data_IF_289848429938
#
_entry.id   IF_289848429938
#
_cell.length_a   1.000
_cell.length_b   1.000
_cell.length_c   1.000
_cell.angle_alpha   90.00
_cell.angle_beta   90.00
_cell.angle_gamma   90.00
#
_symmetry.space_group_name_H-M   'P 1'
#
loop_
_entity.id
_entity.type
_entity.pdbx_description
1 polymer ?
#
# COMPACT_ATOMS: atom_id res chain seq x y z
N UNK A 1 -2.74 -25.36 14.91
CA UNK A 1 -1.90 -24.83 13.81
C UNK A 1 -2.91 -25.03 12.07
N UNK A 2 -2.99 -23.64 11.62
CA UNK A 2 -3.32 -24.19 10.29
C UNK A 2 -2.40 -24.62 9.07
N UNK A 3 -3.43 -25.47 8.44
CA UNK A 3 -2.44 -26.39 7.93
C UNK A 3 -1.91 -25.63 6.65
N UNK A 4 -0.52 -25.70 6.24
CA UNK A 4 0.73 -24.43 5.37
C UNK A 4 -0.46 -24.15 3.86
N UNK A 5 -1.27 -25.43 3.51
CA UNK A 5 -1.98 -25.35 2.39
C UNK A 5 -3.37 -24.03 2.81
N UNK A 6 -3.42 -23.84 4.49
CA UNK A 6 -4.75 -22.61 4.10
C UNK A 6 -3.83 -21.14 4.49
N UNK A 7 -2.41 -21.71 4.43
CA UNK A 7 -1.80 -20.15 4.53
C UNK A 7 -1.42 -19.65 3.20
N UNK A 8 -1.52 -20.67 2.06
CA UNK A 8 -1.06 -20.88 1.16
C UNK A 8 -1.75 -19.97 -0.18
N UNK A 9 -3.50 -20.21 0.27
CA UNK A 9 -4.27 -20.00 0.19
C UNK A 9 -4.91 -18.87 0.10
N UNK A 10 -4.20 -18.61 1.55
CA UNK A 10 -4.34 -17.02 2.10
C UNK A 10 -3.91 -15.91 1.74
N UNK A 11 -3.05 -16.36 1.54
CA UNK A 11 -1.56 -15.53 0.54
C UNK A 11 -2.04 -15.13 -0.63
N UNK A 12 -2.22 -16.09 -1.61
CA UNK A 12 -3.12 -16.38 -2.73
C UNK A 12 -3.90 -15.38 -2.89
N UNK A 13 -5.21 -15.50 -2.00
CA UNK A 13 -6.21 -14.44 -2.06
C UNK A 13 -6.02 -13.17 -2.22
N UNK A 14 -4.69 -12.96 -1.07
CA UNK A 14 -4.34 -11.41 -0.61
C UNK A 14 -3.69 -10.89 -2.07
N UNK A 15 -2.84 -11.88 -2.89
CA UNK A 15 -2.33 -11.19 -4.37
C UNK A 15 -3.57 -11.21 -4.86
N UNK A 16 -4.43 -12.13 -5.28
CA UNK A 16 -5.69 -11.47 -6.24
C UNK A 16 -6.07 -10.73 -5.76
N UNK A 17 -6.46 -9.88 -4.73
CA UNK A 17 -7.31 -8.25 -4.47
C UNK A 17 -5.84 -7.55 -5.07
N UNK A 18 -4.58 -7.35 -4.65
CA UNK A 18 -3.75 -6.53 -4.96
C UNK A 18 -3.68 -6.53 -6.44
N UNK A 19 -3.71 -7.85 -7.17
CA UNK A 19 -4.16 -7.93 -8.87
C UNK A 19 -5.54 -7.29 -9.34
N UNK A 20 -6.74 -7.75 -8.72
CA UNK A 20 -7.82 -6.87 -9.05
C UNK A 20 -7.94 -5.43 -9.11
N UNK A 21 -7.40 -4.98 -7.60
CA UNK A 21 -6.79 -3.61 -7.73
C UNK A 21 -5.96 -2.69 -8.35
N UNK A 22 -4.95 -3.18 -9.07
CA UNK A 22 -4.25 -3.06 -10.17
C UNK A 22 -4.86 -2.72 -11.91
N UNK A 23 -5.81 -3.87 -11.34
CA UNK A 23 -6.79 -3.86 -12.88
C UNK A 23 -8.07 -2.23 -12.96
N UNK A 24 -8.27 -2.14 -11.31
CA UNK A 24 -9.78 -1.72 -11.66
C UNK A 24 -9.09 -0.11 -11.67
N UNK A 25 -7.52 0.22 -11.12
CA UNK A 25 -6.62 1.35 -11.54
C UNK A 25 -6.25 1.98 -12.73
N UNK A 26 -6.32 3.44 -12.98
CA UNK A 26 -5.44 4.53 -13.95
C UNK A 26 -4.65 4.19 -13.36
N UNK A 27 -3.34 3.82 -14.30
CA UNK A 27 -1.87 3.37 -14.29
C UNK A 27 -1.59 2.88 -13.47
N UNK A 28 -2.30 1.58 -12.57
CA UNK A 28 -2.38 0.37 -11.96
C UNK A 28 -1.76 -0.50 -12.59
N UNK A 29 -0.74 -0.49 -13.70
CA UNK A 29 -0.41 -1.76 -14.01
C UNK A 29 0.93 -2.06 -13.21
N UNK A 30 1.60 -1.02 -12.72
CA UNK A 30 2.33 -1.79 -11.88
C UNK A 30 2.29 -2.40 -10.55
N UNK A 31 0.96 -2.12 -10.23
CA UNK A 31 0.24 -2.69 -9.15
C UNK A 31 -0.24 -4.62 -9.89
N UNK A 32 -0.01 -4.81 -10.32
CA UNK A 32 -0.94 -5.68 -11.14
C UNK A 32 0.27 -6.79 -11.40
N UNK A 33 1.34 -6.04 -11.72
CA UNK A 33 2.87 -6.78 -12.17
C UNK A 33 3.07 -7.35 -10.88
N UNK A 34 3.51 -6.68 -10.26
CA UNK A 34 3.73 -6.56 -8.60
C UNK A 34 2.98 -7.81 -7.84
N UNK A 35 1.64 -7.62 -8.48
CA UNK A 35 0.79 -9.05 -7.67
C UNK A 35 1.21 -10.12 -8.54
N UNK A 36 1.07 -10.19 -10.26
CA UNK A 36 1.70 -11.03 -10.82
C UNK A 36 3.14 -11.93 -10.35
N UNK A 37 4.54 -11.14 -10.26
CA UNK A 37 5.35 -11.52 -9.74
C UNK A 37 5.58 -12.27 -8.22
N UNK A 38 4.55 -11.86 -7.25
CA UNK A 38 4.38 -12.50 -5.95
C UNK A 38 3.97 -14.00 -6.74
N UNK A 39 2.58 -14.05 -7.10
CA UNK A 39 1.98 -15.20 -7.64
C UNK A 39 3.15 -15.81 -8.38
N UNK A 40 3.87 -15.63 -8.91
CA UNK A 40 4.64 -16.75 -9.91
C UNK A 40 5.80 -17.09 -9.04
N UNK A 41 6.17 -16.47 -7.79
CA UNK A 41 7.41 -16.77 -6.81
C UNK A 41 6.56 -17.70 -5.91
N UNK A 42 5.39 -18.13 -5.45
CA UNK A 42 5.15 -18.92 -4.75
C UNK A 42 4.88 -20.26 -5.64
N UNK A 43 4.04 -19.75 -6.69
CA UNK A 43 4.00 -20.90 -7.49
C UNK A 43 5.48 -21.62 -8.27
N UNK A 44 6.68 -20.96 -8.13
CA UNK A 44 7.70 -21.86 -8.35
C UNK A 44 8.19 -22.19 -7.10
N UNK A 45 8.29 -21.72 -6.45
CA UNK A 45 8.54 -22.29 -4.96
C UNK A 45 7.75 -23.61 -4.52
N UNK A 46 6.20 -23.72 -4.79
CA UNK A 46 5.42 -25.39 -4.72
C UNK A 46 6.29 -26.34 -5.76
N UNK A 47 6.69 -26.12 -6.56
CA UNK A 47 7.17 -26.38 -8.11
C UNK A 47 8.47 -27.17 -7.86
N UNK A 48 9.46 -26.74 -6.73
CA UNK A 48 11.04 -26.88 -6.60
C UNK A 48 11.52 -27.81 -6.03
N UNK A 49 12.47 -28.87 -6.52
CA UNK A 49 12.47 -30.50 -6.38
C UNK A 49 13.65 -30.14 -4.94
N UNK A 50 14.19 -28.90 -5.13
CA UNK A 50 15.28 -29.09 -3.85
C UNK A 50 14.62 -27.65 -2.96
N UNK A 51 15.68 -27.34 -1.79
CA UNK A 51 15.56 -26.16 -0.72
C UNK A 51 14.36 -25.93 -0.98
N UNK A 52 12.69 -26.85 -0.64
CA UNK A 52 11.75 -26.67 -0.28
C UNK A 52 11.08 -25.25 0.66
N UNK A 53 11.75 -25.23 1.75
CA UNK A 53 11.86 -25.08 2.86
C UNK A 53 12.28 -23.61 3.08
N UNK A 54 13.53 -23.63 2.56
CA UNK A 54 13.70 -21.77 1.83
C UNK A 54 13.23 -21.49 0.70
N UNK A 55 12.81 -21.52 -0.10
CA UNK A 55 11.94 -21.44 -1.39
C UNK A 55 10.52 -21.19 -0.85
N UNK A 56 10.19 -21.85 0.03
CA UNK A 56 8.39 -21.19 0.83
C UNK A 56 8.79 -20.70 1.68
N UNK A 57 9.75 -20.35 2.33
CA UNK A 57 10.27 -19.26 3.13
C UNK A 57 10.16 -17.64 2.67
N UNK A 58 11.01 -17.62 1.36
CA UNK A 58 11.18 -16.66 0.54
C UNK A 58 9.63 -16.09 -0.39
N UNK A 59 9.06 -17.43 -0.56
CA UNK A 59 7.71 -16.90 -1.46
C UNK A 59 6.51 -16.82 -0.14
N UNK A 60 6.68 -17.41 0.92
CA UNK A 60 5.86 -16.56 1.67
C UNK A 60 6.21 -14.99 2.23
N UNK A 61 7.63 -14.89 2.22
CA UNK A 61 7.73 -13.43 2.66
C UNK A 61 7.43 -12.20 1.44
N UNK A 62 7.68 -12.92 0.73
CA UNK A 62 7.03 -11.67 -0.81
C UNK A 62 5.50 -11.64 -0.59
N UNK A 63 5.37 -12.95 -0.66
CA UNK A 63 3.44 -12.75 -0.63
C UNK A 63 3.06 -11.53 0.55
N UNK A 64 3.63 -12.09 1.82
CA UNK A 64 3.26 -11.20 3.06
C UNK A 64 3.07 -9.65 2.67
N UNK A 65 4.26 -9.66 2.27
CA UNK A 65 5.01 -7.75 1.96
C UNK A 65 4.28 -7.29 1.11
N UNK A 66 3.87 -8.08 -0.13
CA UNK A 66 3.12 -7.26 -1.10
C UNK A 66 1.49 -7.16 -0.80
N UNK A 67 1.15 -8.60 0.25
CA UNK A 67 -0.19 -8.20 0.92
C UNK A 67 -0.57 -6.89 1.61
N UNK A 68 0.34 -5.94 2.06
CA UNK A 68 0.26 -4.91 2.56
C UNK A 68 -0.51 -3.87 1.48
N UNK A 69 -0.31 -4.01 0.08
CA UNK A 69 -0.66 -3.39 -0.99
C UNK A 69 -2.69 -3.28 -0.96
N UNK A 70 -2.83 -4.19 -0.51
CA UNK A 70 -4.71 -4.53 -0.31
C UNK A 70 -5.12 -3.23 0.17
N UNK A 71 -4.14 -2.47 1.48
CA UNK A 71 -4.83 -0.98 1.71
C UNK A 71 -4.95 -0.18 1.10
N UNK A 72 -4.39 -0.16 -0.37
CA UNK A 72 -4.47 0.81 -1.48
C UNK A 72 -5.82 1.22 -1.32
N UNK A 73 -6.76 2.81 -1.68
CA UNK A 73 -8.10 2.76 -1.66
C UNK A 73 -8.64 2.33 -3.15
N UNK A 74 -9.60 1.75 -3.29
CA UNK A 74 -9.94 1.47 -4.25
C UNK A 74 -10.67 2.95 -5.17
N UNK A 75 -9.87 3.32 -6.26
CA UNK A 75 -10.31 4.85 -6.51
C UNK A 75 -9.40 6.00 -6.38
N UNK A 76 -8.15 5.96 -5.84
CA UNK A 76 -7.26 6.92 -5.93
C UNK A 76 -6.56 6.41 -7.15
N UNK A 77 -6.05 7.38 -7.63
CA UNK A 77 -4.52 7.63 -8.80
C UNK A 77 -3.39 6.90 -8.00
N UNK A 78 -2.36 6.58 -8.55
CA UNK A 78 -1.52 6.12 -7.75
C UNK A 78 -0.69 7.46 -8.23
N UNK A 79 -0.22 8.23 -7.55
CA UNK A 79 0.85 9.37 -8.15
C UNK A 79 2.33 8.50 -8.78
N UNK A 80 2.84 9.64 -9.27
CA UNK A 80 3.77 9.40 -10.33
C UNK A 80 5.31 9.01 -9.46
N UNK A 81 5.26 9.34 -7.97
CA UNK A 81 6.17 8.89 -6.74
C UNK A 81 5.78 7.54 -6.44
N UNK A 82 4.63 7.15 -6.32
CA UNK A 82 4.78 5.72 -5.79
C UNK A 82 4.82 4.79 -7.14
N UNK A 83 4.80 5.07 -8.25
CA UNK A 83 4.72 4.16 -9.12
C UNK A 83 6.01 4.14 -9.74
N UNK A 84 7.25 5.10 -9.23
CA UNK A 84 8.22 4.75 -9.77
C UNK A 84 8.84 3.97 -8.49
N UNK A 85 8.43 4.03 -7.03
CA UNK A 85 8.34 2.99 -5.56
C UNK A 85 8.29 1.16 -6.04
N UNK A 86 6.93 1.76 -6.84
CA UNK A 86 6.62 0.16 -6.76
C UNK A 86 7.51 -0.45 -8.21
N UNK A 87 8.22 0.36 -9.17
CA UNK A 87 8.83 -0.27 -9.81
C UNK A 87 10.14 -0.45 -9.25
N UNK A 88 10.86 0.41 -8.38
CA UNK A 88 12.26 -0.23 -7.92
C UNK A 88 11.61 -1.74 -7.23
N UNK A 89 10.62 -1.53 -6.39
CA UNK A 89 9.97 -2.67 -5.89
C UNK A 89 10.03 -4.15 -6.42
N UNK A 90 9.15 -3.71 -7.90
CA UNK A 90 8.93 -4.87 -9.04
C UNK A 90 10.38 -5.88 -9.75
N UNK A 91 11.52 -4.67 -9.53
CA UNK A 91 12.85 -5.23 -10.20
C UNK A 91 13.68 -5.76 -8.74
N UNK A 92 13.47 -6.00 -7.58
CA UNK A 92 13.44 -6.78 -6.60
C UNK A 92 13.15 -8.12 -6.36
N UNK A 93 11.70 -7.75 -6.58
CA UNK A 93 11.15 -9.01 -6.82
C UNK A 93 11.47 -9.98 -7.93
N UNK A 94 12.00 -9.56 -9.13
CA UNK A 94 12.46 -10.09 -9.95
C UNK A 94 13.88 -10.78 -9.61
N UNK A 95 14.24 -10.03 -9.19
CA UNK A 95 15.92 -11.03 -8.85
C UNK A 95 15.74 -11.63 -7.34
N UNK A 96 14.61 -11.53 -6.47
CA UNK A 96 14.30 -12.81 -6.32
C UNK A 96 13.42 -13.91 -6.79
N UNK A 97 12.97 -13.62 -7.43
CA UNK A 97 12.63 -14.53 -8.60
C UNK A 97 13.58 -15.83 -9.40
N UNK A 98 14.46 -14.97 -10.03
CA UNK A 98 15.22 -15.44 -10.29
C UNK A 98 16.36 -16.43 -9.76
N UNK A 99 16.41 -16.06 -8.38
CA UNK A 99 17.28 -16.66 -7.07
C UNK A 99 16.44 -17.73 -6.65
N UNK A 100 15.04 -17.95 -6.49
CA UNK A 100 14.13 -19.00 -6.30
C UNK A 100 14.28 -19.92 -7.09
N UNK A 101 14.33 -19.54 -8.55
CA UNK A 101 14.37 -20.53 -9.52
C UNK A 101 15.73 -21.56 -9.24
N UNK A 102 16.74 -20.86 -9.14
CA UNK A 102 18.45 -21.40 -9.39
C UNK A 102 18.30 -21.66 -7.87
N UNK A 103 17.83 -21.70 -6.85
CA UNK A 103 17.76 -22.45 -5.21
C UNK A 103 16.96 -23.72 -5.50
N UNK A 104 15.76 -23.52 -6.40
CA UNK A 104 15.23 -24.99 -6.82
C UNK A 104 15.01 -25.56 -7.82
N UNK A 105 16.25 -25.11 -8.51
CA UNK A 105 17.06 -25.98 -9.95
C UNK A 105 18.21 -27.01 -10.09
N UNK A 106 19.02 -25.87 -9.10
CA UNK A 106 20.55 -26.55 -9.21
C UNK A 106 20.43 -27.68 -8.52
N UNK A 107 21.42 -28.71 -9.13
CA UNK A 107 21.37 -30.12 -8.48
C UNK A 107 22.64 -29.71 -7.46
N UNK A 108 23.02 -30.14 -6.24
CA UNK A 108 23.85 -29.87 -5.17
C UNK A 108 25.42 -30.57 -5.59
N UNK A 109 25.54 -30.65 -6.35
CA UNK A 109 27.04 -31.49 -6.51
C UNK A 109 27.64 -30.49 -6.22
N UNK A 110 27.38 -28.92 -7.09
CA UNK A 110 28.34 -27.88 -6.77
C UNK A 110 28.31 -26.83 -5.72
N UNK A 111 27.03 -27.81 -5.14
CA UNK A 111 26.77 -26.83 -3.75
C UNK A 111 27.15 -27.89 -2.57
N UNK A 112 26.83 -29.07 -2.62
CA UNK A 112 27.35 -30.21 -1.22
C UNK A 112 28.33 -29.66 -0.73
N UNK A 113 29.71 -28.60 -1.07
CA UNK A 113 30.98 -28.49 -0.24
C UNK A 113 30.34 -27.15 0.85
N UNK A 114 29.02 -26.89 0.76
CA UNK A 114 28.93 -25.88 1.75
C UNK A 114 27.08 -25.19 2.15
N UNK A 115 27.14 -26.32 2.87
CA UNK A 115 25.37 -25.99 3.35
C UNK A 115 25.10 -25.08 3.85
N UNK A 116 25.84 -23.76 4.55
CA UNK A 116 26.37 -22.73 4.53
C UNK A 116 25.98 -21.76 3.04
N UNK A 117 26.09 -22.05 2.17
CA UNK A 117 25.82 -21.40 1.48
C UNK A 117 24.69 -21.35 1.04
N UNK A 118 23.66 -22.28 0.96
CA UNK A 118 22.35 -22.20 0.80
C UNK A 118 21.45 -21.45 1.59
N UNK A 119 22.17 -21.55 2.99
CA UNK A 119 21.45 -20.37 4.28
C UNK A 119 21.88 -19.01 4.10
N UNK A 120 23.02 -18.96 3.35
CA UNK A 120 23.16 -17.55 3.61
C UNK A 120 23.22 -16.86 2.15
N UNK A 121 22.54 -17.65 0.93
CA UNK A 121 21.97 -17.09 -0.14
C UNK A 121 20.31 -17.04 0.24
N UNK A 122 19.63 -17.61 1.37
CA UNK A 122 18.63 -17.49 1.54
C UNK A 122 18.15 -16.58 1.95
N UNK A 123 19.42 -16.22 3.03
CA UNK A 123 19.63 -14.69 3.99
C UNK A 123 19.33 -13.88 3.58
N UNK A 124 20.56 -13.65 2.55
CA UNK A 124 20.55 -12.38 2.09
C UNK A 124 19.34 -11.87 0.92
N UNK A 125 18.86 -12.82 0.42
CA UNK A 125 17.66 -12.61 -0.48
C UNK A 125 16.42 -12.32 1.06
N UNK A 126 16.22 -12.81 1.84
CA UNK A 126 14.96 -12.28 3.01
C UNK A 126 15.71 -11.07 3.29
N UNK A 127 16.58 -10.45 3.46
CA UNK A 127 17.52 -9.18 3.79
C UNK A 127 17.05 -8.35 2.54
N UNK A 128 17.73 -8.41 1.16
CA UNK A 128 17.25 -7.50 -0.01
C UNK A 128 15.20 -7.34 -0.11
N UNK A 129 14.75 -8.53 0.29
CA UNK A 129 12.93 -8.36 0.25
C UNK A 129 12.93 -7.35 1.86
N UNK A 130 13.60 -7.33 2.63
CA UNK A 130 12.93 -6.94 4.01
C UNK A 130 13.57 -5.21 3.82
N UNK A 131 14.94 -5.32 3.49
CA UNK A 131 15.43 -3.58 2.96
C UNK A 131 14.52 -2.90 1.77
N UNK A 132 13.93 -3.49 0.61
CA UNK A 132 13.31 -3.14 -0.22
C UNK A 132 11.82 -2.92 0.08
N UNK A 133 11.34 -3.82 0.96
CA UNK A 133 10.09 -3.53 1.55
C UNK A 133 9.76 -2.22 2.18
N UNK A 134 10.92 -2.30 3.06
CA UNK A 134 11.36 -1.11 3.65
C UNK A 134 11.42 -0.03 3.76
N UNK A 135 12.16 0.31 2.60
CA UNK A 135 12.37 1.52 1.82
C UNK A 135 11.19 1.82 1.32
N UNK A 136 10.59 1.18 0.18
CA UNK A 136 8.95 1.27 -0.15
C UNK A 136 8.17 1.94 1.29
N UNK A 137 8.08 0.95 1.92
CA UNK A 137 7.27 1.91 3.27
C UNK A 137 7.76 3.20 4.17
N UNK A 138 9.37 2.93 4.56
CA UNK A 138 9.40 4.48 4.52
C UNK A 138 9.13 5.79 3.92
N UNK A 139 9.79 5.31 2.44
CA UNK A 139 9.67 6.73 1.20
C UNK A 139 7.64 6.93 1.07
N UNK A 140 7.27 5.82 1.61
CA UNK A 140 5.28 5.87 1.35
C UNK A 140 5.30 7.05 2.56
N UNK A 141 5.74 6.91 3.69
CA UNK A 141 5.39 8.02 5.03
C UNK A 141 6.07 8.76 4.71
N UNK A 142 7.15 9.36 4.39
CA UNK A 142 7.70 10.66 3.83
C UNK A 142 6.72 11.71 3.10
N UNK A 143 6.91 10.57 1.64
CA UNK A 143 5.39 11.35 0.90
C UNK A 143 4.43 11.84 1.30
N UNK A 144 3.69 11.26 2.78
CA UNK A 144 2.74 11.88 2.97
C UNK A 144 2.86 12.39 3.91
N UNK A 145 3.79 12.37 5.16
CA UNK A 145 4.23 13.82 5.50
C UNK A 145 4.68 15.17 5.14
N UNK A 146 5.08 14.70 3.75
CA UNK A 146 5.21 16.36 3.04
C UNK A 146 3.76 16.72 2.44
N UNK A 147 3.33 15.63 1.86
CA UNK A 147 1.78 16.21 1.98
C UNK A 147 0.72 16.58 2.90
N UNK A 148 0.83 16.07 4.09
CA UNK A 148 0.56 16.96 5.48
C UNK A 148 0.74 18.09 5.03
N UNK A 149 2.62 18.49 5.61
CA UNK A 149 3.07 20.16 5.93
C UNK A 149 2.91 20.50 4.60
N UNK A 150 2.84 20.40 3.29
CA UNK A 150 1.76 21.18 2.21
C UNK A 150 0.20 21.63 3.44
N UNK A 151 -0.42 21.11 2.80
CA UNK A 151 -1.69 21.04 3.51
C UNK A 151 -1.75 21.91 4.69
N UNK A 152 -1.13 21.70 5.99
CA UNK A 152 -0.97 22.42 6.91
C UNK A 152 -0.49 23.89 6.70
N UNK A 153 0.71 24.21 5.80
CA UNK A 153 1.14 25.59 5.35
C UNK A 153 -0.24 26.08 4.89
N UNK A 154 -0.69 25.29 3.93
CA UNK A 154 -2.02 25.81 2.81
C UNK A 154 -3.14 26.61 4.15
N UNK A 155 -3.85 25.72 5.13
CA UNK A 155 -4.66 26.02 5.75
C UNK A 155 -4.23 27.25 6.80
N UNK A 156 -2.92 27.07 6.94
CA UNK A 156 -2.48 28.50 7.82
C UNK A 156 -2.53 29.44 7.10
N UNK A 157 -1.85 29.61 5.73
CA UNK A 157 -1.83 30.46 5.12
C UNK A 157 -3.70 30.66 4.55
N UNK A 158 -4.27 30.10 4.22
CA UNK A 158 -5.57 30.77 4.61
C UNK A 158 -6.32 31.47 5.90
N UNK A 159 -6.02 30.71 6.63
CA UNK A 159 -6.09 31.24 8.32
C UNK A 159 -5.78 32.93 8.44
N UNK A 160 -4.93 33.15 7.80
CA UNK A 160 -3.74 34.12 8.12
C UNK A 160 -4.99 35.22 7.21
N UNK A 161 -5.20 34.77 5.86
CA UNK A 161 -5.56 35.76 4.77
C UNK A 161 -7.04 36.04 5.37
N UNK A 162 -7.88 35.40 6.50
CA UNK A 162 -9.04 35.47 6.49
C UNK A 162 -8.68 36.54 7.59
N UNK A 163 -7.81 36.60 8.40
CA UNK A 163 -7.56 37.41 9.78
C UNK A 163 -7.31 38.90 8.74
N UNK A 164 -6.84 39.09 7.84
CA UNK A 164 -6.45 40.21 7.26
C UNK A 164 -7.59 40.81 6.41
N UNK A 165 -9.24 40.44 5.90
CA UNK A 165 -9.85 40.95 5.42
C UNK A 165 -10.39 42.34 6.18
N UNK A 166 -10.10 43.15 5.64
CA UNK A 166 -10.45 44.57 6.52
C UNK A 166 -12.37 44.80 6.55
N UNK A 167 -12.11 44.99 7.80
CA UNK A 167 -13.48 45.73 8.34
C UNK A 167 -13.30 46.82 7.18
N UNK A 168 -14.09 46.38 6.44
CA UNK A 168 -14.53 47.29 4.99
C UNK A 168 -15.96 48.16 5.87
N UNK A 169 -15.50 49.31 6.77
CA UNK A 169 -16.69 49.82 7.49
C UNK A 169 -17.88 50.67 6.44
N UNK A 170 -18.94 49.79 6.06
CA UNK A 170 -20.09 50.75 5.75
C UNK A 170 -21.17 50.65 6.94
N UNK A 171 -21.90 51.73 7.65
CA UNK A 171 -22.74 51.01 8.52
C UNK A 171 -24.22 51.00 7.82
N UNK A 172 -24.88 50.19 8.68
CA UNK A 172 -26.08 50.28 8.79
C UNK A 172 -26.71 48.81 7.50
N UNK A 173 -28.22 48.71 7.64
CA UNK A 173 -28.92 47.98 7.28
C UNK A 173 -28.78 46.24 6.87
N UNK A 174 -28.57 45.29 7.91
CA UNK A 174 -29.06 44.30 7.73
C UNK A 174 -29.04 43.52 8.79
N UNK A 175 -29.47 43.66 9.91
CA UNK A 175 -29.56 43.13 11.48
C UNK A 175 -31.11 43.01 12.04
N UNK A 176 -32.17 42.18 11.10
CA UNK A 176 -32.94 41.86 12.31
C UNK A 176 -33.96 40.87 11.80
N UNK A 177 -34.00 40.11 10.51
CA UNK A 177 -34.28 38.93 10.11
C UNK A 177 -33.68 37.89 9.89
N UNK A 178 -33.28 36.80 10.74
CA UNK A 178 -33.45 35.62 10.88
C UNK A 178 -33.11 35.00 12.07
N UNK A 179 -33.36 35.55 13.76
CA UNK A 179 -33.43 34.01 14.42
C UNK A 179 -34.77 34.71 15.41
N UNK A 180 -36.20 34.13 14.56
CA UNK A 180 -36.89 33.65 16.00
C UNK A 180 -38.11 33.22 14.55
N UNK A 181 -37.51 31.46 14.40
CA UNK A 181 -38.22 30.82 14.45
C UNK A 181 -37.81 29.82 15.09
N UNK A 182 -39.12 29.12 15.72
CA UNK A 182 -38.94 28.08 17.18
C UNK A 182 -38.74 28.74 18.46
N UNK A 183 -39.89 28.96 18.67
CA UNK A 183 -40.78 28.14 19.90
C UNK A 183 -42.28 28.46 20.01
N UNK A 184 -42.87 27.46 19.87
CA UNK A 184 -44.29 26.67 20.04
C UNK A 184 -45.81 28.10 19.09
N UNK A 185 -45.66 26.85 18.76
CA UNK A 185 -47.37 25.95 18.80
C UNK A 185 -48.96 26.74 18.66
N UNK A 186 -49.76 26.66 17.52
CA UNK A 186 -51.10 27.47 17.11
C UNK A 186 -52.05 27.22 18.28
N UNK A 187 -52.94 28.09 18.99
CA UNK A 187 -53.82 27.93 19.18
C UNK A 187 -55.04 29.40 19.28
N UNK A 188 -55.80 28.95 18.04
CA UNK A 188 -57.04 29.19 18.07
C UNK A 188 -57.48 30.71 17.70
N UNK A 189 -58.43 30.70 16.55
CA UNK A 189 -59.64 31.86 16.49
C UNK A 189 -60.50 31.41 17.63
N UNK A 190 -61.04 32.75 18.36
CA UNK A 190 -62.52 33.00 17.99
C UNK A 190 -62.67 34.68 18.60
N UNK A 191 -63.86 35.30 17.74
CA UNK A 191 -65.00 36.20 18.17
C UNK A 191 -64.29 36.93 19.41
N UNK A 192 -64.43 38.49 19.51
CA UNK A 192 -65.69 39.44 18.61
C UNK A 192 -64.77 40.71 19.10
#
# INVERSE_FOLDING_TARGET
>A
MPCSADVDANLLKSLKIVQSLGEALPHGGILKAVAGIGMTILETAERVRLNKEECADIAQRAATDIGVLKRLNEGQELSEDLIERLERYHKILEEVLQRVDRLGSQPGWKRKLRASSVQDETKDCLNRLNEAFRMYIFECSIATDNKLQSIVRGVNALSLRWQMSPQVGEADEVRRYLIFCYVSGPLDMYYR
#
